data_IF_928686494110
#
_entry.id   IF_928686494110
#
_cell.length_a   1.000
_cell.length_b   1.000
_cell.length_c   1.000
_cell.angle_alpha   90.00
_cell.angle_beta   90.00
_cell.angle_gamma   90.00
#
_symmetry.space_group_name_H-M   'P 1'
#
loop_
_entity.id
_entity.type
_entity.pdbx_description
1 polymer ?
#
# COMPACT_ATOMS: atom_id res chain seq x y z
N UNK A 1 23.70 -0.15 10.03
CA UNK A 1 23.28 -1.28 10.55
C UNK A 1 24.84 -1.80 11.28
N UNK A 2 24.36 -2.40 12.57
CA UNK A 2 24.91 -3.00 13.62
C UNK A 2 25.21 -4.61 13.10
N UNK A 3 26.49 -5.27 13.04
CA UNK A 3 26.29 -6.41 12.77
C UNK A 3 27.55 -7.08 14.22
N UNK A 4 26.90 -8.80 14.48
CA UNK A 4 27.98 -9.12 15.47
C UNK A 4 27.62 -10.55 16.14
N UNK A 5 27.81 -11.18 16.68
CA UNK A 5 27.04 -12.32 17.39
C UNK A 5 25.88 -12.76 18.42
N UNK A 6 25.21 -13.39 18.27
CA UNK A 6 24.24 -13.21 19.31
C UNK A 6 24.35 -12.71 20.60
N UNK A 7 25.32 -13.38 21.01
CA UNK A 7 26.07 -13.03 22.62
C UNK A 7 26.76 -11.86 22.87
N UNK A 8 26.68 -11.35 21.86
CA UNK A 8 27.48 -9.43 21.39
C UNK A 8 25.79 -8.82 21.43
N UNK A 9 25.07 -9.29 20.60
CA UNK A 9 23.53 -8.30 20.73
C UNK A 9 22.97 -8.84 21.93
N UNK A 10 22.86 -9.83 22.61
CA UNK A 10 22.49 -10.38 24.29
C UNK A 10 23.07 -9.67 24.99
N UNK A 11 24.64 -9.59 25.10
CA UNK A 11 24.90 -8.28 26.19
C UNK A 11 25.27 -7.27 25.84
N UNK A 12 24.55 -6.49 24.54
CA UNK A 12 24.47 -5.28 24.20
C UNK A 12 23.17 -4.36 24.85
N UNK A 13 22.33 -5.61 24.68
CA UNK A 13 20.59 -4.72 24.46
C UNK A 13 20.08 -5.46 25.63
N UNK A 14 20.75 -6.23 26.40
CA UNK A 14 20.13 -6.93 27.21
C UNK A 14 18.67 -8.00 27.34
N UNK A 15 18.96 -8.45 25.98
CA UNK A 15 18.15 -9.60 24.98
C UNK A 15 18.53 -10.78 25.50
N UNK A 16 17.48 -12.08 25.31
CA UNK A 16 17.36 -13.22 25.00
C UNK A 16 17.18 -13.63 24.17
N UNK A 17 18.25 -13.75 22.85
CA UNK A 17 17.90 -13.86 21.46
C UNK A 17 18.03 -15.62 21.82
N UNK A 18 17.46 -16.33 21.04
CA UNK A 18 16.98 -18.12 20.76
C UNK A 18 15.76 -17.85 19.31
N UNK A 19 16.24 -19.28 19.06
CA UNK A 19 15.53 -19.64 17.80
C UNK A 19 14.48 -20.46 18.79
N UNK A 20 13.53 -19.97 17.66
CA UNK A 20 11.85 -20.46 17.87
C UNK A 20 11.36 -21.33 16.56
N UNK A 21 10.86 -22.59 16.82
CA UNK A 21 9.84 -23.65 15.89
C UNK A 21 8.83 -23.18 15.88
N UNK A 22 8.11 -23.13 14.69
CA UNK A 22 6.88 -22.56 14.24
C UNK A 22 6.10 -24.19 12.98
N UNK A 23 4.98 -24.24 13.05
CA UNK A 23 4.58 -25.04 11.50
C UNK A 23 5.22 -24.24 10.34
N UNK A 24 5.62 -23.12 10.20
CA UNK A 24 6.40 -22.69 8.47
C UNK A 24 7.79 -22.90 8.55
N UNK A 25 8.47 -23.31 9.91
CA UNK A 25 9.75 -22.63 10.07
C UNK A 25 10.77 -22.55 11.41
N UNK A 26 11.67 -22.11 10.89
CA UNK A 26 12.51 -21.72 12.65
C UNK A 26 12.36 -19.96 12.37
N UNK A 27 12.60 -19.07 13.93
CA UNK A 27 13.17 -18.25 13.04
C UNK A 27 13.94 -17.64 14.39
N UNK A 28 14.72 -16.88 14.49
CA UNK A 28 15.35 -15.94 15.57
C UNK A 28 14.25 -15.07 15.54
N UNK A 29 14.41 -14.80 17.39
CA UNK A 29 13.29 -14.21 18.31
C UNK A 29 13.54 -13.46 19.89
N UNK A 30 13.34 -12.94 20.27
CA UNK A 30 13.36 -12.89 21.79
C UNK A 30 11.97 -12.64 22.89
N UNK A 31 12.39 -12.73 23.72
CA UNK A 31 11.46 -13.13 24.90
C UNK A 31 11.97 -11.46 25.54
N UNK A 32 10.71 -10.85 26.40
CA UNK A 32 11.22 -9.67 27.51
C UNK A 32 12.07 -8.20 26.17
N UNK A 33 12.39 -7.25 27.51
CA UNK A 33 12.49 -5.63 26.64
C UNK A 33 13.85 -6.02 26.03
N UNK A 34 14.03 -4.65 25.24
CA UNK A 34 14.90 -4.50 25.38
C UNK A 34 15.82 -3.07 25.75
N UNK A 35 17.30 -3.17 26.28
CA UNK A 35 17.51 -2.30 27.09
C UNK A 35 18.92 -1.68 26.48
N UNK A 36 19.00 0.03 26.36
CA UNK A 36 20.09 0.42 26.02
C UNK A 36 20.39 0.81 27.02
N UNK A 37 22.05 0.77 27.28
CA UNK A 37 23.07 1.95 27.56
C UNK A 37 22.29 3.30 28.26
N UNK A 38 22.38 3.92 29.44
CA UNK A 38 21.74 4.80 29.90
C UNK A 38 22.52 6.24 28.64
N UNK A 39 23.80 6.08 28.39
CA UNK A 39 24.68 6.85 26.93
C UNK A 39 23.66 7.12 25.58
N UNK A 40 22.97 5.99 25.62
CA UNK A 40 22.00 6.18 24.22
C UNK A 40 20.87 6.53 24.47
N UNK A 41 20.09 6.53 25.37
CA UNK A 41 18.83 6.91 25.86
C UNK A 41 18.66 8.34 25.22
N UNK A 42 17.26 8.57 24.55
CA UNK A 42 17.03 9.68 23.72
C UNK A 42 17.68 9.68 22.56
N UNK A 43 18.92 9.11 22.18
CA UNK A 43 19.62 9.29 20.79
C UNK A 43 19.14 7.64 20.20
N UNK A 44 18.39 6.65 21.00
CA UNK A 44 18.66 6.10 19.46
C UNK A 44 16.88 5.89 20.01
N UNK A 45 15.67 5.72 19.31
CA UNK A 45 14.53 5.70 18.71
C UNK A 45 14.13 4.07 18.32
N UNK A 46 14.62 3.07 17.62
CA UNK A 46 14.39 1.79 17.76
C UNK A 46 15.79 0.90 17.65
N UNK A 47 15.68 -0.11 18.15
CA UNK A 47 16.61 -1.32 17.88
C UNK A 47 15.83 -2.32 17.19
N UNK A 48 15.85 -2.47 15.73
CA UNK A 48 15.02 -3.51 14.79
C UNK A 48 15.90 -4.69 14.43
N UNK A 49 15.21 -5.52 13.69
CA UNK A 49 16.47 -6.78 13.52
C UNK A 49 16.44 -7.86 14.94
N UNK A 50 16.20 -7.95 15.99
CA UNK A 50 16.16 -8.85 16.54
C UNK A 50 15.56 -9.56 15.98
N UNK A 51 14.41 -9.93 15.52
CA UNK A 51 13.59 -10.56 15.45
C UNK A 51 13.53 -10.79 13.58
N UNK A 52 13.71 -11.86 13.06
CA UNK A 52 13.75 -12.24 11.60
C UNK A 52 12.54 -12.84 11.43
N UNK A 53 11.38 -12.79 11.75
CA UNK A 53 9.84 -13.23 10.99
C UNK A 53 9.60 -12.48 9.79
N UNK A 54 8.52 -12.85 9.33
CA UNK A 54 8.33 -11.77 8.60
C UNK A 54 7.35 -11.06 9.27
N UNK A 55 7.35 -10.02 8.50
CA UNK A 55 6.77 -8.73 9.38
C UNK A 55 5.74 -8.77 8.72
N UNK A 56 5.39 -8.48 7.41
CA UNK A 56 4.29 -7.71 6.39
C UNK A 56 3.31 -9.03 5.62
N UNK A 57 3.00 -9.01 5.01
CA UNK A 57 2.01 -9.57 3.98
C UNK A 57 1.56 -8.61 3.56
N UNK A 58 1.40 -9.35 1.90
CA UNK A 58 0.81 -8.44 0.63
C UNK A 58 -0.01 -8.47 0.63
N UNK A 59 -0.82 -7.20 0.35
CA UNK A 59 -1.97 -7.15 -0.03
C UNK A 59 -3.04 -7.37 -1.11
N UNK A 60 -2.35 -8.33 -1.89
CA UNK A 60 -3.92 -8.64 -3.29
C UNK A 60 -4.31 -10.01 -3.32
N UNK A 61 -5.24 -9.84 -3.90
CA UNK A 61 -6.04 -11.36 -4.01
C UNK A 61 -6.59 -11.80 -5.16
N UNK A 62 -5.23 -12.88 -5.93
CA UNK A 62 -6.29 -13.59 -6.95
C UNK A 62 -7.15 -13.65 -7.69
N UNK A 63 -8.65 -13.51 -8.51
CA UNK A 63 -9.40 -13.94 -8.92
C UNK A 63 -9.49 -15.06 -9.57
N UNK A 64 -9.96 -16.15 -8.78
CA UNK A 64 -9.95 -17.51 -8.79
C UNK A 64 -10.32 -17.74 -10.53
N UNK A 65 -9.57 -18.66 -11.14
CA UNK A 65 -9.99 -18.89 -12.29
C UNK A 65 -11.25 -19.98 -12.29
N UNK A 66 -11.74 -18.75 -13.25
CA UNK A 66 -12.73 -19.59 -13.41
C UNK A 66 -12.65 -19.09 -15.21
N UNK A 67 -12.48 -19.65 -16.18
CA UNK A 67 -11.90 -19.55 -17.45
C UNK A 67 -10.79 -18.96 -17.88
N UNK A 68 -10.40 -19.16 -19.43
CA UNK A 68 -9.57 -17.97 -19.91
C UNK A 68 -9.53 -16.69 -19.66
N UNK A 69 -8.66 -15.78 -19.32
CA UNK A 69 -9.00 -14.57 -19.44
C UNK A 69 -8.40 -13.64 -21.00
N UNK A 70 -9.52 -13.35 -21.68
CA UNK A 70 -9.16 -12.97 -22.73
C UNK A 70 -8.81 -11.07 -22.74
N UNK A 71 -7.82 -11.00 -23.39
CA UNK A 71 -7.26 -9.99 -23.19
C UNK A 71 -8.26 -8.93 -24.76
N UNK A 72 -9.43 -7.89 -24.43
CA UNK A 72 -10.29 -7.80 -25.34
C UNK A 72 -11.24 -7.86 -25.78
N UNK A 73 -12.66 -8.13 -24.76
CA UNK A 73 -13.59 -8.21 -25.38
C UNK A 73 -14.36 -6.99 -25.27
N UNK A 74 -14.84 -6.42 -26.50
CA UNK A 74 -15.48 -5.55 -26.75
C UNK A 74 -16.89 -5.94 -26.01
N UNK A 75 -17.96 -5.23 -25.57
CA UNK A 75 -19.14 -5.48 -25.37
C UNK A 75 -19.77 -6.71 -24.67
N UNK A 76 -19.38 -6.78 -23.42
CA UNK A 76 -20.01 -7.20 -22.13
C UNK A 76 -19.73 -5.91 -20.95
N UNK A 77 -20.69 -6.07 -20.25
CA UNK A 77 -20.02 -5.25 -18.99
C UNK A 77 -18.65 -6.20 -18.09
N UNK A 78 -17.63 -5.16 -18.49
CA UNK A 78 -16.43 -5.05 -18.11
C UNK A 78 -16.27 -5.84 -16.76
N UNK A 79 -15.72 -7.29 -16.46
CA UNK A 79 -15.29 -7.76 -15.17
C UNK A 79 -14.09 -7.60 -14.83
N UNK A 80 -13.69 -6.90 -15.20
CA UNK A 80 -11.98 -6.56 -14.76
C UNK A 80 -11.65 -5.61 -15.67
N UNK A 81 -10.50 -4.84 -15.23
CA UNK A 81 -9.92 -3.46 -16.50
C UNK A 81 -8.38 -3.35 -16.04
N UNK A 82 -7.99 -2.95 -17.15
CA UNK A 82 -6.61 -2.80 -17.40
C UNK A 82 -6.16 -1.14 -16.62
N UNK A 83 -5.32 -0.75 -16.23
CA UNK A 83 -4.92 0.10 -15.35
C UNK A 83 -5.17 1.53 -16.56
N UNK A 84 -5.24 1.25 -17.48
CA UNK A 84 -5.14 2.64 -17.91
C UNK A 84 -6.69 2.58 -18.38
N UNK A 85 -7.83 2.06 -18.46
CA UNK A 85 -9.34 1.81 -18.06
C UNK A 85 -9.48 2.42 -16.64
N UNK A 86 -9.06 2.67 -15.91
CA UNK A 86 -9.36 2.72 -14.89
C UNK A 86 -8.72 4.58 -14.67
N UNK A 87 -7.78 4.37 -14.98
CA UNK A 87 -7.20 6.09 -15.22
C UNK A 87 -8.36 6.57 -16.10
N UNK A 88 -8.61 5.91 -17.10
CA UNK A 88 -10.11 7.12 -17.96
C UNK A 88 -11.40 7.42 -16.56
N UNK A 89 -11.84 6.15 -16.38
CA UNK A 89 -12.88 6.07 -15.73
C UNK A 89 -12.52 7.14 -14.53
N UNK A 90 -11.70 7.20 -13.91
CA UNK A 90 -11.41 8.30 -12.70
C UNK A 90 -11.15 9.54 -13.33
N UNK A 91 -11.29 9.68 -14.61
CA UNK A 91 -10.82 11.12 -15.06
C UNK A 91 -9.55 11.68 -15.11
N UNK A 92 -8.27 10.76 -14.87
CA UNK A 92 -7.02 10.83 -14.66
C UNK A 92 -6.83 12.08 -15.51
N UNK A 93 -5.79 13.12 -14.89
CA UNK A 93 -4.82 14.36 -15.92
C UNK A 93 -3.99 13.40 -17.73
N UNK A 94 -4.14 14.37 -18.23
CA UNK A 94 -3.48 13.97 -19.35
C UNK A 94 -2.10 14.04 -18.40
N UNK A 95 -1.38 13.30 -19.35
CA UNK A 95 0.20 12.59 -19.57
C UNK A 95 1.15 11.74 -19.11
N UNK A 96 2.28 11.39 -18.74
CA UNK A 96 2.78 10.26 -19.11
C UNK A 96 3.25 9.99 -17.44
N UNK A 97 3.39 11.42 -16.84
CA UNK A 97 4.75 11.31 -15.27
C UNK A 97 6.06 11.68 -15.80
N UNK A 98 6.16 11.99 -17.14
CA UNK A 98 7.66 12.14 -17.36
C UNK A 98 8.26 12.95 -16.50
N UNK A 99 9.51 12.74 -16.45
CA UNK A 99 10.88 12.92 -15.38
C UNK A 99 10.44 12.96 -13.64
N UNK A 100 9.53 12.32 -13.19
CA UNK A 100 9.15 11.94 -12.62
C UNK A 100 10.09 9.94 -11.66
N UNK A 101 9.74 9.88 -10.67
CA UNK A 101 10.43 8.58 -10.03
C UNK A 101 9.18 8.16 -8.89
N UNK A 102 8.79 6.83 -9.42
CA UNK A 102 7.93 6.24 -8.52
C UNK A 102 9.07 5.22 -7.81
N UNK A 103 8.95 5.20 -6.32
CA UNK A 103 9.82 3.65 -5.26
C UNK A 103 8.67 2.79 -5.73
N UNK A 104 8.82 1.64 -5.16
CA UNK A 104 8.19 0.81 -5.09
C UNK A 104 8.55 -0.33 -3.83
N UNK A 105 8.34 -1.04 -2.77
CA UNK A 105 9.20 -1.45 -1.80
C UNK A 105 8.63 -2.82 -1.62
N UNK A 106 9.13 -4.09 -2.08
CA UNK A 106 8.89 -5.25 -2.10
C UNK A 106 9.88 -5.92 -0.99
N UNK A 107 9.10 -6.79 -0.03
CA UNK A 107 9.89 -7.72 0.33
C UNK A 107 10.03 -9.31 -0.02
N UNK A 108 9.81 -9.77 -1.24
CA UNK A 108 10.15 -10.34 -1.84
C UNK A 108 9.47 -10.79 -2.87
N UNK A 109 9.87 -11.97 -3.71
CA UNK A 109 9.33 -12.22 -5.11
C UNK A 109 10.36 -11.43 -6.29
N UNK A 110 10.16 -10.87 -7.33
CA UNK A 110 10.32 -10.33 -8.43
C UNK A 110 9.47 -10.43 -9.77
N UNK A 111 10.12 -9.64 -10.54
CA UNK A 111 9.54 -9.71 -11.89
C UNK A 111 10.46 -10.20 -13.03
N UNK A 112 9.76 -9.83 -14.19
CA UNK A 112 10.62 -10.75 -15.17
C UNK A 112 10.80 -9.75 -16.27
N UNK A 113 11.62 -9.30 -17.01
CA UNK A 113 11.63 -8.21 -18.12
C UNK A 113 10.64 -8.32 -19.11
N UNK A 114 10.96 -9.47 -19.78
CA UNK A 114 9.77 -10.33 -20.51
C UNK A 114 8.64 -10.12 -20.43
N UNK A 115 8.04 -10.58 -18.66
CA UNK A 115 6.59 -9.74 -18.85
C UNK A 115 6.07 -8.75 -18.74
N UNK A 116 7.00 -8.01 -18.39
CA UNK A 116 6.82 -6.38 -18.37
C UNK A 116 6.84 -5.88 -19.71
N UNK A 117 7.80 -6.64 -20.79
CA UNK A 117 8.11 -6.31 -22.21
C UNK A 117 6.27 -6.38 -22.95
N UNK A 118 5.72 -8.06 -22.88
CA UNK A 118 4.41 -8.14 -23.28
C UNK A 118 3.47 -7.64 -22.58
N UNK A 119 3.95 -7.10 -21.08
CA UNK A 119 2.48 -6.63 -20.88
C UNK A 119 1.98 -5.03 -21.47
N UNK A 120 3.28 -4.39 -21.18
CA UNK A 120 3.24 -2.67 -21.70
C UNK A 120 2.75 -2.88 -23.53
N UNK A 121 3.26 -3.92 -24.08
CA UNK A 121 2.95 -4.13 -25.67
C UNK A 121 1.84 -4.31 -25.75
N UNK A 122 1.05 -5.25 -25.09
CA UNK A 122 0.00 -5.37 -25.16
C UNK A 122 -1.26 -4.65 -24.74
N UNK A 123 -0.83 -3.80 -24.19
CA UNK A 123 -1.75 -2.32 -23.19
C UNK A 123 -1.50 -1.24 -24.17
N UNK A 124 -0.28 -1.63 -25.34
CA UNK A 124 -0.14 0.03 -26.63
C UNK A 124 0.75 0.79 -25.65
N UNK A 125 0.76 0.11 -24.54
CA UNK A 125 1.55 1.73 -23.28
C UNK A 125 3.00 1.34 -23.69
N UNK A 126 3.92 2.50 -23.93
CA UNK A 126 5.13 3.04 -23.63
C UNK A 126 5.73 2.15 -22.09
N UNK A 127 6.61 0.98 -22.23
CA UNK A 127 6.91 0.60 -21.22
C UNK A 127 8.13 1.28 -20.31
N UNK A 128 7.73 1.37 -19.33
CA UNK A 128 8.78 2.36 -18.14
C UNK A 128 9.96 1.59 -18.21
N UNK A 129 10.90 2.80 -17.19
CA UNK A 129 12.02 2.00 -17.43
C UNK A 129 12.11 1.74 -15.69
N UNK A 130 12.21 -0.03 -15.52
CA UNK A 130 12.14 -0.59 -14.34
C UNK A 130 13.82 -0.71 -14.30
N UNK A 131 13.70 -0.38 -12.84
CA UNK A 131 15.40 -0.79 -11.87
C UNK A 131 15.07 -1.15 -10.45
N UNK A 132 15.54 -2.05 -10.25
CA UNK A 132 15.71 -2.97 -8.93
C UNK A 132 17.04 -2.63 -8.44
N UNK A 133 16.99 -2.44 -6.90
CA UNK A 133 17.35 -1.65 -6.14
C UNK A 133 17.73 -2.61 -4.60
N UNK A 134 18.67 -3.08 -4.44
CA UNK A 134 18.78 -4.44 -3.47
C UNK A 134 19.28 -3.40 -1.92
N UNK A 135 18.46 -4.01 -0.96
CA UNK A 135 18.58 -3.08 0.11
C UNK A 135 18.76 -4.24 1.13
N UNK A 136 19.76 -4.42 1.99
CA UNK A 136 19.70 -5.70 3.01
C UNK A 136 20.07 -6.78 2.33
N UNK A 137 20.70 -6.80 1.64
CA UNK A 137 20.39 -8.18 0.38
C UNK A 137 19.50 -8.78 -0.33
N UNK A 138 17.99 -8.30 -0.25
CA UNK A 138 17.06 -8.21 -0.83
C UNK A 138 17.41 -8.14 -2.40
N UNK A 139 16.63 -8.98 -3.22
CA UNK A 139 17.00 -8.88 -4.85
C UNK A 139 15.86 -8.99 -5.68
N UNK A 140 15.62 -8.89 -6.40
CA UNK A 140 14.75 -9.22 -7.56
C UNK A 140 14.91 -10.60 -8.21
N UNK A 141 14.01 -11.05 -7.47
CA UNK A 141 14.11 -12.92 -7.17
C UNK A 141 13.12 -13.42 -7.68
N UNK A 142 12.61 -13.62 -8.94
CA UNK A 142 11.52 -14.58 -9.24
C UNK A 142 11.36 -15.70 -8.97
N UNK A 143 9.81 -15.98 -8.10
CA UNK A 143 10.00 -17.82 -7.14
C UNK A 143 9.49 -18.23 -8.33
N UNK A 144 8.25 -17.78 -9.44
CA UNK A 144 7.40 -18.62 -10.23
C UNK A 144 6.36 -18.61 -9.97
N UNK A 145 5.60 -18.20 -8.45
CA UNK A 145 4.99 -18.35 -8.36
C UNK A 145 3.95 -17.01 -8.35
N UNK A 146 2.68 -17.02 -9.12
CA UNK A 146 1.95 -15.79 -9.48
C UNK A 146 1.20 -15.45 -8.53
N UNK A 147 0.67 -17.07 -7.76
CA UNK A 147 -0.07 -16.29 -6.42
C UNK A 147 0.82 -15.95 -4.98
N UNK A 148 1.85 -15.92 -4.99
CA UNK A 148 3.32 -15.50 -3.93
C UNK A 148 3.56 -14.12 -4.65
N UNK A 149 4.41 -13.81 -3.93
CA UNK A 149 5.18 -12.95 -3.67
C UNK A 149 5.84 -11.55 -5.84
N UNK A 150 5.59 -12.55 -6.25
CA UNK A 150 5.65 -12.20 -7.56
C UNK A 150 4.60 -11.64 -8.35
N UNK A 151 3.59 -11.85 -7.63
CA UNK A 151 2.46 -11.08 -8.27
C UNK A 151 2.01 -9.87 -7.62
N UNK A 152 2.43 -9.62 -6.36
CA UNK A 152 2.71 -8.57 -6.07
C UNK A 152 3.49 -7.82 -6.51
N UNK A 153 4.20 -8.09 -6.68
CA UNK A 153 5.40 -7.21 -7.59
C UNK A 153 5.26 -6.70 -8.74
N UNK A 154 4.35 -7.63 -9.53
CA UNK A 154 4.22 -7.38 -11.08
C UNK A 154 2.82 -6.25 -10.88
N UNK A 155 2.31 -6.93 -9.82
CA UNK A 155 1.23 -5.80 -10.21
C UNK A 155 0.93 -4.63 -9.53
N UNK A 156 2.23 -3.94 -8.35
CA UNK A 156 2.84 -2.90 -8.54
C UNK A 156 3.32 -2.09 -9.72
N UNK A 157 4.60 -2.93 -10.07
CA UNK A 157 5.25 -2.30 -11.08
C UNK A 157 3.63 -2.12 -12.65
N UNK A 158 2.79 -3.48 -12.76
CA UNK A 158 2.41 -2.60 -13.96
C UNK A 158 1.10 -1.78 -14.07
N UNK A 159 0.48 -1.81 -12.59
CA UNK A 159 -0.39 -0.43 -12.36
C UNK A 159 0.15 0.92 -12.54
N UNK A 160 1.21 0.72 -11.84
CA UNK A 160 2.15 2.43 -11.15
C UNK A 160 2.37 2.56 -12.85
N UNK A 161 3.55 1.51 -13.73
CA UNK A 161 3.67 1.79 -14.86
C UNK A 161 2.99 2.13 -16.42
N UNK A 162 1.75 1.46 -15.99
CA UNK A 162 0.63 1.76 -16.83
C UNK A 162 -0.01 2.88 -16.99
N UNK A 163 -0.05 3.67 -15.75
CA UNK A 163 -0.92 4.92 -15.42
C UNK A 163 0.24 5.95 -15.83
N UNK A 164 1.69 5.86 -15.46
CA UNK A 164 2.68 6.92 -15.76
C UNK A 164 4.03 6.23 -16.45
N UNK A 165 3.08 6.04 -17.60
CA UNK A 165 4.62 5.12 -18.45
C UNK A 165 5.84 6.03 -19.00
N UNK A 166 5.83 7.06 -18.69
CA UNK A 166 6.93 8.13 -18.91
C UNK A 166 7.97 8.61 -17.23
N UNK A 167 7.29 8.19 -16.19
CA UNK A 167 7.98 7.66 -14.88
C UNK A 167 8.80 6.70 -14.93
N UNK A 168 10.05 6.72 -14.05
CA UNK A 168 11.20 5.95 -13.93
C UNK A 168 10.46 5.04 -12.87
N UNK A 169 9.80 3.75 -12.79
CA UNK A 169 10.19 3.12 -11.48
C UNK A 169 11.24 2.11 -10.93
N UNK A 170 11.45 2.22 -9.68
CA UNK A 170 12.92 1.38 -8.98
C UNK A 170 11.70 1.21 -8.13
N UNK A 171 12.75 -0.06 -7.76
CA UNK A 171 11.94 -0.98 -7.02
C UNK A 171 12.76 -1.35 -6.02
N UNK A 172 12.64 -1.28 -4.79
CA UNK A 172 13.81 -1.34 -3.47
C UNK A 172 13.57 -2.94 -3.23
N UNK A 173 14.00 -4.02 -3.09
CA UNK A 173 13.76 -5.27 -2.73
C UNK A 173 14.66 -5.37 -1.44
N UNK A 174 14.11 -5.68 -0.08
CA UNK A 174 14.41 -5.67 1.12
C UNK A 174 14.32 -7.18 1.71
N UNK A 175 14.99 -7.77 2.87
CA UNK A 175 14.29 -8.79 3.70
C UNK A 175 12.76 -8.33 4.49
N UNK A 176 12.03 -9.79 4.45
CA UNK A 176 10.71 -8.94 4.97
C UNK A 176 10.76 -9.27 6.95
N UNK A 177 11.51 -8.22 7.20
CA UNK A 177 11.94 -7.93 8.62
C UNK A 177 11.11 -6.97 8.81
N UNK A 178 11.13 -6.76 9.97
CA UNK A 178 10.61 -5.49 10.59
C UNK A 178 12.05 -3.96 10.47
N UNK A 179 13.44 -4.67 10.57
CA UNK A 179 14.51 -3.74 10.45
C UNK A 179 14.77 -3.70 8.64
N UNK A 180 14.36 -4.58 7.73
CA UNK A 180 14.55 -4.57 6.16
C UNK A 180 13.62 -3.57 5.67
N UNK A 181 12.12 -3.65 6.12
CA UNK A 181 11.46 -2.72 5.45
C UNK A 181 11.57 -1.32 5.69
N UNK A 182 12.22 -0.82 6.94
CA UNK A 182 12.39 0.15 6.86
C UNK A 182 13.31 0.78 6.12
N UNK A 183 14.56 0.05 6.43
CA UNK A 183 15.56 -0.08 5.37
C UNK A 183 15.59 0.44 3.87
N UNK A 184 14.58 -0.37 3.59
CA UNK A 184 13.55 -0.08 2.24
C UNK A 184 13.37 1.10 2.26
N UNK A 185 12.84 1.41 2.69
CA UNK A 185 11.60 2.71 2.98
C UNK A 185 12.20 4.42 3.17
N UNK A 186 13.57 3.78 4.19
CA UNK A 186 14.55 4.64 4.31
C UNK A 186 16.18 5.04 3.01
N UNK A 187 16.05 3.95 2.47
CA UNK A 187 16.66 3.77 0.83
C UNK A 187 15.83 4.81 -0.01
N UNK A 188 14.71 4.54 -0.24
CA UNK A 188 13.82 5.10 -1.06
C UNK A 188 14.00 6.72 -0.80
N UNK A 189 13.63 6.88 -0.15
CA UNK A 189 13.55 8.34 0.72
C UNK A 189 14.74 9.24 0.08
N UNK A 190 15.84 8.64 0.85
CA UNK A 190 17.54 8.97 0.64
C UNK A 190 17.97 9.19 -0.47
N UNK A 191 17.26 8.34 -1.40
CA UNK A 191 18.23 8.00 -2.87
C UNK A 191 18.45 8.97 -3.83
N UNK A 192 19.57 10.05 -3.57
CA UNK A 192 19.81 10.82 -4.77
C UNK A 192 20.31 10.73 -5.91
N UNK A 193 20.22 9.32 -6.01
CA UNK A 193 20.28 9.11 -7.68
C UNK A 193 18.89 8.92 -8.76
N UNK A 194 17.96 8.09 -8.13
CA UNK A 194 17.08 8.17 -8.35
C UNK A 194 16.01 9.10 -8.40
N UNK A 195 15.82 9.85 -7.12
CA UNK A 195 15.02 10.86 -6.51
C UNK A 195 13.61 10.58 -6.70
N UNK A 196 13.21 9.72 -5.88
CA UNK A 196 11.69 9.46 -5.79
C UNK A 196 10.71 10.43 -5.30
N UNK A 197 9.90 10.80 -6.07
CA UNK A 197 8.84 11.61 -5.32
C UNK A 197 7.41 11.30 -5.27
N UNK A 198 7.22 10.28 -5.28
CA UNK A 198 6.03 9.09 -4.87
C UNK A 198 7.19 7.87 -4.79
N UNK A 199 6.36 6.61 -3.30
CA UNK A 199 6.46 5.92 -2.77
C UNK A 199 5.22 5.37 -2.48
N UNK A 200 5.21 4.08 -3.56
CA UNK A 200 4.13 2.48 -3.46
C UNK A 200 4.03 2.03 -2.32
N UNK A 201 3.65 1.46 -1.40
CA UNK A 201 3.54 -0.11 -0.38
C UNK A 201 2.33 -0.83 -0.54
N UNK A 202 2.79 -1.50 -0.64
CA UNK A 202 1.81 -3.20 -0.83
C UNK A 202 1.63 -4.11 0.33
N UNK A 203 2.83 -4.05 1.02
CA UNK A 203 2.87 -4.62 2.00
C UNK A 203 2.60 -4.13 3.42
N UNK A 204 2.18 -4.76 4.16
CA UNK A 204 1.42 -4.47 5.81
C UNK A 204 1.22 -5.81 6.83
N UNK A 205 0.35 -5.35 7.79
CA UNK A 205 -0.17 -6.38 8.91
C UNK A 205 -0.53 -5.42 9.93
N UNK A 206 -1.72 -5.77 10.68
CA UNK A 206 -2.35 -5.12 11.80
C UNK A 206 -0.96 -4.46 13.21
N UNK A 207 -1.75 -3.60 13.13
CA UNK A 207 -0.63 -2.72 14.26
C UNK A 207 -0.96 -3.71 15.76
N UNK A 208 -1.26 -4.67 15.61
CA UNK A 208 -1.21 -5.65 16.74
C UNK A 208 0.05 -6.76 16.55
N UNK A 209 0.32 -6.60 15.30
CA UNK A 209 1.33 -7.45 15.10
C UNK A 209 2.96 -6.62 15.32
N UNK A 210 2.56 -5.42 15.15
CA UNK A 210 3.98 -4.91 15.38
C UNK A 210 4.50 -4.18 16.71
N UNK A 211 6.17 -4.07 16.82
CA UNK A 211 6.04 -3.18 18.68
C UNK A 211 5.92 -1.60 18.09
N UNK A 212 5.65 -0.88 19.23
CA UNK A 212 5.60 0.62 19.05
C UNK A 212 6.74 1.29 18.92
N UNK A 213 8.00 0.82 19.03
CA UNK A 213 9.59 1.41 18.40
C UNK A 213 9.71 1.07 16.73
N UNK A 214 9.29 -0.13 16.47
CA UNK A 214 8.91 -0.06 14.67
C UNK A 214 8.08 0.89 14.10
N UNK A 215 6.53 0.34 14.65
CA UNK A 215 5.93 1.96 14.32
C UNK A 215 6.14 3.63 14.33
N UNK A 216 6.97 3.45 15.47
CA UNK A 216 7.17 5.02 15.89
C UNK A 216 8.15 5.56 14.52
N UNK A 217 9.05 3.95 14.42
CA UNK A 217 10.67 4.56 13.75
C UNK A 217 10.31 4.64 12.25
N UNK A 218 9.04 4.13 11.75
CA UNK A 218 8.17 4.27 10.39
C UNK A 218 7.72 5.59 10.28
N UNK A 219 7.00 6.01 11.07
CA UNK A 219 6.92 7.32 11.04
C UNK A 219 7.11 8.36 11.03
N UNK A 220 8.23 8.13 11.55
CA UNK A 220 9.56 9.23 11.65
C UNK A 220 10.29 9.23 9.77
N UNK A 221 10.58 8.20 9.81
CA UNK A 221 10.76 7.99 8.12
C UNK A 221 9.84 8.34 7.22
N UNK A 222 8.38 8.53 7.43
CA UNK A 222 7.42 9.15 6.61
C UNK A 222 7.39 10.68 7.00
N UNK A 223 7.67 11.27 8.07
CA UNK A 223 7.33 12.27 8.50
C UNK A 223 8.84 12.94 7.51
N UNK A 224 9.77 12.29 7.57
CA UNK A 224 10.91 12.78 6.71
C UNK A 224 10.61 12.52 5.23
N UNK A 225 10.03 11.96 4.95
CA UNK A 225 9.39 11.88 3.20
C UNK A 225 8.35 13.23 3.11
N UNK A 226 7.45 13.23 4.14
CA UNK A 226 6.47 14.36 4.06
C UNK A 226 7.58 15.50 3.97
N UNK A 227 8.53 15.97 5.00
CA UNK A 227 9.14 17.26 4.51
C UNK A 227 10.37 17.37 3.36
N UNK A 228 10.42 16.27 2.74
CA UNK A 228 11.25 16.33 1.44
C UNK A 228 10.75 16.04 0.27
N UNK A 229 9.02 16.38 0.38
CA UNK A 229 8.20 16.36 -0.77
C UNK A 229 7.92 15.11 -1.55
N UNK A 230 8.11 14.08 -0.87
CA UNK A 230 7.67 12.62 -1.05
C UNK A 230 6.43 11.99 -0.98
N UNK A 231 5.48 11.65 -1.44
CA UNK A 231 4.30 11.19 -1.18
C UNK A 231 4.39 9.43 -0.95
N UNK A 232 3.89 9.40 0.44
CA UNK A 232 4.16 8.11 0.61
C UNK A 232 2.47 7.07 0.77
N UNK A 233 2.24 6.43 -0.25
CA UNK A 233 0.56 5.93 -0.59
C UNK A 233 0.66 3.87 0.04
N UNK A 234 0.52 4.13 0.74
CA UNK A 234 0.05 2.56 1.50
C UNK A 234 -1.16 1.68 1.49
N UNK A 235 -1.43 0.24 1.21
CA UNK A 235 -2.06 -0.15 1.23
C UNK A 235 -2.78 -0.33 2.36
N UNK A 236 -4.45 -0.47 2.49
CA UNK A 236 -4.87 -0.16 3.93
C UNK A 236 -4.72 -2.23 4.65
N UNK A 237 -4.81 -2.67 3.80
CA UNK A 237 -5.10 -4.25 4.32
C UNK A 237 -6.42 -4.79 3.33
N UNK A 238 -6.50 -6.16 3.12
CA UNK A 238 -7.53 -6.76 2.50
C UNK A 238 -8.38 -7.67 3.42
N UNK A 239 -8.16 -7.67 4.50
CA UNK A 239 -9.06 -9.07 5.81
C UNK A 239 -10.44 -7.76 6.32
N UNK A 240 -10.83 -6.83 6.01
CA UNK A 240 -11.83 -5.87 6.78
C UNK A 240 -11.46 -5.28 7.65
N UNK A 241 -12.50 -5.04 8.97
CA UNK A 241 -12.06 -3.98 9.61
C UNK A 241 -11.12 -5.10 10.59
N UNK A 242 -11.05 -6.32 10.97
CA UNK A 242 -10.20 -6.97 11.88
C UNK A 242 -8.97 -7.42 11.47
N UNK A 243 -9.12 -7.08 10.03
CA UNK A 243 -7.49 -7.01 9.52
C UNK A 243 -6.80 -8.70 9.46
N UNK A 244 -7.80 -9.77 9.25
CA UNK A 244 -7.38 -10.68 9.68
C UNK A 244 -7.06 -11.44 11.11
N UNK A 245 -7.09 -10.46 12.03
CA UNK A 245 -6.26 -11.63 13.46
C UNK A 245 -7.55 -12.12 13.85
N UNK A 246 -8.81 -12.09 13.38
CA UNK A 246 -9.98 -13.03 13.74
C UNK A 246 -10.40 -13.48 15.65
N UNK A 247 -9.52 -12.19 16.37
CA UNK A 247 -9.82 -11.99 18.35
C UNK A 247 -11.24 -11.76 18.54
N UNK A 248 -11.81 -10.88 17.60
CA UNK A 248 -13.16 -10.01 17.25
C UNK A 248 -12.93 -8.64 17.75
N UNK A 249 -11.82 -7.99 17.76
CA UNK A 249 -11.52 -6.68 18.04
C UNK A 249 -11.20 -6.09 16.05
N UNK A 250 -11.72 -4.50 16.73
CA UNK A 250 -10.93 -4.11 15.08
C UNK A 250 -9.46 -4.13 15.44
N UNK A 251 -8.65 -3.92 13.87
CA UNK A 251 -7.54 -3.56 13.99
C UNK A 251 -7.11 -3.33 12.53
N UNK A 252 -6.53 -2.07 12.29
CA UNK A 252 -6.20 -1.51 11.13
C UNK A 252 -4.47 -1.86 10.49
N UNK A 253 -4.37 -2.01 9.53
CA UNK A 253 -3.09 -2.36 9.01
C UNK A 253 -1.89 -1.14 8.71
N UNK A 254 -0.61 -2.01 9.20
CA UNK A 254 0.44 -1.30 9.08
C UNK A 254 1.29 -1.04 8.19
N UNK A 255 1.62 -0.41 7.47
CA UNK A 255 2.13 1.14 7.34
C UNK A 255 1.32 1.77 7.34
N UNK A 256 -0.21 1.78 6.40
CA UNK A 256 -0.81 2.69 6.03
C UNK A 256 -1.97 3.50 7.34
N UNK A 257 -1.93 3.07 8.68
CA UNK A 257 -1.93 3.86 9.90
C UNK A 257 -1.33 4.89 10.28
N UNK A 258 -0.13 4.71 9.66
CA UNK A 258 0.48 6.36 10.01
C UNK A 258 -0.22 7.15 9.45
N UNK A 259 0.35 8.57 10.17
CA UNK A 259 -0.62 9.70 9.66
C UNK A 259 0.23 10.72 8.61
N UNK A 260 1.75 10.00 8.59
CA UNK A 260 2.43 10.53 7.16
C UNK A 260 1.89 9.49 6.18
N UNK A 261 1.55 8.77 5.75
CA UNK A 261 0.87 7.76 4.45
C UNK A 261 -0.02 8.12 4.34
N UNK A 262 -0.50 8.18 2.80
CA UNK A 262 -1.92 8.18 2.33
C UNK A 262 -2.44 6.81 1.99
N UNK A 263 -3.12 6.86 3.19
CA UNK A 263 -3.79 5.03 2.95
C UNK A 263 -4.75 4.70 1.85
N UNK A 264 -4.75 3.48 1.36
CA UNK A 264 -5.44 3.18 0.17
C UNK A 264 -6.25 2.12 0.43
N UNK A 265 -7.84 2.52 0.65
CA UNK A 265 -8.64 1.70 0.58
C UNK A 265 -9.24 0.93 -0.68
N UNK A 266 -10.14 0.42 -0.53
CA UNK A 266 -11.08 -0.74 -1.85
C UNK A 266 -12.28 -0.76 -2.21
N UNK A 267 -12.80 -0.51 -2.80
CA UNK A 267 -13.93 -0.75 -3.49
C UNK A 267 -14.40 -1.97 -4.84
N UNK A 268 -15.34 -1.87 -4.86
CA UNK A 268 -16.00 -3.15 -6.23
C UNK A 268 -16.67 -1.62 -7.15
N UNK A 269 -15.78 -2.11 -8.64
CA UNK A 269 -16.57 -0.86 -9.01
C UNK A 269 -17.33 -1.32 -10.32
N UNK A 270 -17.90 -1.06 -10.81
CA UNK A 270 -18.50 -1.50 -12.19
C UNK A 270 -18.88 0.08 -13.31
N UNK A 271 -18.29 -0.76 -14.93
CA UNK A 271 -18.46 0.14 -15.84
C UNK A 271 -19.69 0.29 -16.86
N UNK A 272 -19.87 1.08 -17.71
CA UNK A 272 -20.29 1.01 -18.82
C UNK A 272 -19.91 1.82 -19.62
N UNK A 273 -18.92 1.06 -20.83
CA UNK A 273 -17.97 1.94 -21.93
C UNK A 273 -17.13 2.72 -20.93
N UNK A 274 -17.04 4.76 -20.58
CA UNK A 274 -16.09 5.45 -20.10
C UNK A 274 -16.81 5.59 -18.62
N UNK A 275 -17.95 5.43 -18.24
CA UNK A 275 -18.75 5.46 -17.45
C UNK A 275 -18.61 5.02 -15.73
N UNK A 276 -18.51 4.99 -15.25
CA UNK A 276 -18.69 4.36 -13.28
C UNK A 276 -20.42 4.25 -13.32
N UNK A 277 -20.72 3.06 -13.40
CA UNK A 277 -21.98 2.92 -13.28
C UNK A 277 -22.36 2.96 -11.87
N UNK A 278 -21.94 1.77 -11.08
CA UNK A 278 -21.61 2.15 -9.40
C UNK A 278 -20.37 1.78 -9.07
N UNK A 279 -20.03 1.83 -7.96
CA UNK A 279 -18.91 2.18 -6.94
C UNK A 279 -19.71 1.95 -5.27
N UNK A 280 -18.86 0.86 -4.89
CA UNK A 280 -19.07 0.42 -3.37
C UNK A 280 -18.46 0.00 -3.08
N UNK A 281 -17.86 -0.30 -1.45
CA UNK A 281 -17.10 -0.76 -1.10
C UNK A 281 -17.16 -2.18 -0.93
N UNK A 282 -15.71 -2.85 -1.41
CA UNK A 282 -15.36 -3.65 -1.23
C UNK A 282 -15.29 -4.46 -0.39
N UNK A 283 -16.47 -6.07 -0.53
CA UNK A 283 -16.52 -6.96 0.58
C UNK A 283 -16.79 -8.23 -0.01
N UNK A 284 -16.54 -8.67 -0.30
CA UNK A 284 -16.90 -10.30 -1.08
C UNK A 284 -17.78 -11.16 0.68
N UNK A 285 -17.27 -10.38 1.85
CA UNK A 285 -17.90 -11.65 3.08
C UNK A 285 -17.06 -11.96 3.44
N UNK A 286 -16.88 -12.76 4.67
CA UNK A 286 -15.96 -13.57 5.59
C UNK A 286 -15.21 -14.62 4.83
N UNK A 287 -13.98 -14.71 4.93
CA UNK A 287 -12.44 -14.80 4.30
C UNK A 287 -12.44 -14.88 2.83
N UNK A 288 -13.32 -14.26 2.18
CA UNK A 288 -13.03 -14.06 0.53
C UNK A 288 -12.91 -12.48 0.35
N UNK A 289 -12.20 -11.66 1.14
CA UNK A 289 -11.54 -10.39 1.28
C UNK A 289 -12.66 -9.26 1.40
N UNK A 290 -12.22 -8.04 2.24
CA UNK A 290 -12.68 -7.01 2.53
C UNK A 290 -11.89 -5.59 2.25
N UNK A 291 -11.98 -4.41 1.73
CA UNK A 291 -10.89 -3.49 1.82
C UNK A 291 -10.60 -3.36 3.59
N UNK A 292 -9.93 -2.92 4.31
CA UNK A 292 -9.01 -2.80 5.26
C UNK A 292 -9.35 -1.47 5.77
N UNK A 293 -9.94 -1.22 7.26
CA UNK A 293 -10.34 0.16 7.32
C UNK A 293 -10.49 0.22 8.79
N UNK A 294 -9.99 1.55 9.49
CA UNK A 294 -10.99 1.55 11.15
C UNK A 294 -10.46 2.88 11.67
N UNK A 295 -9.82 2.84 12.76
CA UNK A 295 -9.42 3.48 13.87
C UNK A 295 -8.27 2.94 14.77
N UNK A 296 -7.02 3.94 14.39
CA UNK A 296 -5.72 3.23 14.92
C UNK A 296 -6.00 2.95 16.38
N UNK A 297 -4.89 1.85 16.70
CA UNK A 297 -4.87 1.43 18.64
C UNK A 297 -3.67 2.30 19.09
N UNK A 298 -2.83 2.84 18.00
CA UNK A 298 -1.43 3.68 18.25
C UNK A 298 -1.47 5.16 17.96
N UNK A 299 -1.67 5.03 16.82
CA UNK A 299 -1.83 6.99 16.11
C UNK A 299 -2.39 7.68 16.32
N UNK A 300 -1.95 8.90 17.20
CA UNK A 300 -3.33 9.87 17.68
C UNK A 300 -4.16 10.86 16.23
N UNK A 301 -4.80 11.00 16.87
CA UNK A 301 -5.98 11.68 15.80
C UNK A 301 -5.11 12.80 14.95
N UNK A 302 -5.06 13.20 13.85
CA UNK A 302 -3.79 14.02 13.19
C UNK A 302 -5.16 15.49 13.10
N UNK A 303 -4.20 16.45 12.94
CA UNK A 303 -5.00 17.52 12.89
C UNK A 303 -5.94 17.50 11.86
N UNK A 304 -6.06 17.27 10.21
CA UNK A 304 -6.67 17.26 9.64
C UNK A 304 -8.10 15.90 9.39
N UNK A 305 -7.91 15.43 10.54
CA UNK A 305 -9.12 14.36 10.48
C UNK A 305 -9.59 15.13 11.98
N UNK A 306 -9.74 16.16 12.09
CA UNK A 306 -10.31 17.24 13.36
C UNK A 306 -11.77 17.16 13.45
N UNK A 307 -12.54 16.41 13.76
CA UNK A 307 -13.98 16.68 13.43
C UNK A 307 -14.98 15.85 12.69
N UNK A 308 -14.06 14.81 12.33
CA UNK A 308 -14.76 13.72 11.79
C UNK A 308 -15.30 12.54 12.49
N UNK A 309 -16.55 12.23 11.94
CA UNK A 309 -17.01 10.95 13.01
C UNK A 309 -16.93 9.06 11.76
N UNK A 310 -16.84 8.82 13.19
CA UNK A 310 -16.64 7.01 12.56
C UNK A 310 -18.21 6.63 12.54
N UNK A 311 -18.63 5.63 11.89
CA UNK A 311 -20.09 4.79 11.58
C UNK A 311 -19.79 3.40 11.51
N UNK A 312 -20.47 2.95 12.61
CA UNK A 312 -20.14 1.12 12.68
C UNK A 312 -21.52 0.10 12.37
N UNK A 313 -21.35 0.14 11.64
CA UNK A 313 -22.83 -1.28 11.44
C UNK A 313 -23.54 -1.40 12.48
N UNK A 314 -22.76 -2.10 13.97
CA UNK A 314 -23.53 -2.43 14.95
C UNK A 314 -22.96 -0.90 15.96
N UNK A 315 -23.53 -0.16 16.34
CA UNK A 315 -23.55 1.01 17.28
C UNK A 315 -23.19 1.79 17.16
N UNK A 316 -24.07 2.75 15.69
CA UNK A 316 -24.04 4.01 15.34
C UNK A 316 -22.83 4.45 15.33
N UNK A 317 -23.08 6.26 15.07
CA UNK A 317 -22.06 7.18 14.93
C UNK A 317 -21.34 7.76 15.79
N UNK A 318 -20.32 7.62 16.25
CA UNK A 318 -19.18 8.58 17.13
C UNK A 318 -18.21 9.21 16.67
N UNK A 319 -17.33 10.65 17.50
CA UNK A 319 -16.80 11.24 16.96
C UNK A 319 -15.57 10.84 17.03
N UNK A 320 -14.42 10.70 15.66
CA UNK A 320 -13.45 9.96 15.75
C UNK A 320 -12.87 10.55 16.78
N UNK A 321 -11.35 9.51 17.21
CA UNK A 321 -10.71 9.81 18.50
C UNK A 321 -9.13 10.10 18.68
N UNK A 322 -8.52 8.65 17.56
CA UNK A 322 -7.66 8.22 16.94
C UNK A 322 -7.52 8.64 15.17
N UNK A 323 -6.49 8.12 14.58
CA UNK A 323 -6.20 7.95 13.29
C UNK A 323 -7.08 7.21 12.44
N UNK A 324 -7.91 7.51 12.20
CA UNK A 324 -9.25 6.85 11.12
C UNK A 324 -8.22 6.11 9.92
N UNK A 325 -8.18 5.60 8.87
CA UNK A 325 -7.75 4.61 7.47
C UNK A 325 -9.30 3.87 7.22
N UNK A 326 -9.41 4.27 6.05
CA UNK A 326 -8.02 4.56 5.11
C UNK A 326 -8.19 6.48 4.70
N UNK A 327 -7.76 6.77 3.99
CA UNK A 327 -7.64 8.27 3.62
C UNK A 327 -8.50 8.35 2.75
N UNK A 328 -7.75 7.60 1.04
CA UNK A 328 -8.57 7.26 -0.07
C UNK A 328 -8.65 6.00 -0.65
N UNK A 329 -9.50 6.06 -1.69
CA UNK A 329 -9.73 4.45 -2.14
C UNK A 329 -9.89 4.42 -3.62
N UNK A 330 -9.80 2.97 -4.21
CA UNK A 330 -9.70 2.90 -5.71
C UNK A 330 -10.49 1.34 -5.97
N UNK A 331 -10.67 1.63 -7.10
CA UNK A 331 -10.82 0.15 -6.98
C UNK A 331 -9.99 -1.42 -7.15
N UNK A 332 -10.16 -2.61 -5.60
CA UNK A 332 -10.26 -3.35 -5.46
C UNK A 332 -10.46 -4.82 -5.20
N UNK A 333 -11.78 -5.23 -5.64
CA UNK A 333 -12.34 -6.28 -5.49
C UNK A 333 -11.51 -6.70 -7.04
N UNK A 334 -11.31 -8.34 -6.37
CA UNK A 334 -10.57 -9.65 -6.98
C UNK A 334 -11.82 -9.53 -9.04
N UNK A 335 -12.89 -9.11 -8.03
CA UNK A 335 -13.94 -9.33 -9.14
C UNK A 335 -14.28 -8.35 -10.24
N UNK A 336 -13.63 -7.24 -10.01
CA UNK A 336 -13.50 -5.87 -11.03
C UNK A 336 -12.06 -5.64 -10.76
N UNK A 337 -10.91 -6.31 -10.60
CA UNK A 337 -9.54 -6.49 -10.36
C UNK A 337 -9.13 -5.81 -11.94
N UNK A 338 -7.73 -5.85 -11.82
CA UNK A 338 -6.70 -5.51 -12.30
C UNK A 338 -6.04 -6.62 -13.88
N UNK A 339 -6.30 -6.39 -14.72
CA UNK A 339 -5.83 -6.95 -15.59
C UNK A 339 -4.58 -7.28 -15.82
N UNK A 340 -3.56 -7.91 -15.37
CA UNK A 340 -2.06 -7.83 -14.71
C UNK A 340 -0.96 -9.28 -15.29
N UNK A 341 -0.30 -9.20 -15.91
CA UNK A 341 0.83 -10.63 -16.10
C UNK A 341 1.44 -11.00 -15.48
N UNK A 342 1.39 -11.79 -15.03
CA UNK A 342 2.58 -12.51 -13.90
C UNK A 342 3.09 -13.97 -14.38
N UNK A 343 4.23 -14.33 -14.42
CA UNK A 343 5.13 -15.48 -14.53
C UNK A 343 4.65 -16.16 -16.03
N UNK A 344 4.02 -15.29 -16.95
CA UNK A 344 4.18 -15.91 -18.08
C UNK A 344 2.52 -15.83 -18.27
N UNK A 345 1.77 -15.82 -17.10
CA UNK A 345 0.41 -16.03 -17.06
C UNK A 345 -0.52 -14.50 -17.28
N UNK A 346 -1.10 -14.59 -17.56
CA UNK A 346 -2.53 -13.50 -17.57
C UNK A 346 -3.40 -13.27 -16.51
N UNK A 347 -3.92 -12.78 -15.62
CA UNK A 347 -4.65 -12.81 -14.78
C UNK A 347 -5.24 -11.51 -14.19
N UNK A 348 -6.07 -12.02 -13.60
CA UNK A 348 -6.98 -10.62 -12.46
C UNK A 348 -6.54 -10.89 -11.44
N UNK A 349 -6.03 -9.41 -11.05
CA UNK A 349 -5.47 -9.29 -9.13
C UNK A 349 -6.18 -7.97 -9.49
N UNK A 350 -7.04 -8.06 -7.76
CA UNK A 350 -7.37 -7.11 -7.09
C UNK A 350 -6.57 -6.83 -5.42
N UNK A 351 -7.48 -6.33 -4.77
CA UNK A 351 -6.24 -6.10 -3.28
C UNK A 351 -6.17 -4.55 -3.30
N UNK A 352 -6.00 -3.86 -1.78
CA UNK A 352 -5.84 -2.97 -1.54
C UNK A 352 -4.27 -2.22 -2.47
N UNK A 353 -3.45 -3.57 -2.75
CA UNK A 353 -2.18 -3.50 -3.04
C UNK A 353 -2.46 -3.15 -4.45
N UNK A 354 -3.45 -3.12 -5.15
CA UNK A 354 -3.81 -2.37 -6.56
C UNK A 354 -4.27 -0.73 -7.12
N UNK A 355 -4.73 -0.19 -5.12
CA UNK A 355 -4.84 1.14 -4.93
C UNK A 355 -3.66 2.16 -4.92
N UNK A 356 -2.45 1.26 -3.75
CA UNK A 356 -1.35 2.12 -3.50
C UNK A 356 -0.81 2.61 -4.62
N UNK A 357 -0.57 1.78 -5.84
CA UNK A 357 0.33 2.16 -6.94
C UNK A 357 -0.30 2.76 -8.28
N UNK A 358 -1.97 2.38 -7.76
CA UNK A 358 -2.79 3.66 -8.72
C UNK A 358 -2.84 4.95 -8.59
N UNK A 359 -2.46 5.32 -7.20
CA UNK A 359 -2.57 6.57 -6.61
C UNK A 359 -1.12 7.07 -6.57
N UNK A 360 -0.06 6.25 -6.69
CA UNK A 360 1.17 6.83 -6.85
C UNK A 360 1.47 7.52 -8.30
N UNK A 361 0.83 6.35 -9.44
CA UNK A 361 0.48 6.90 -10.97
C UNK A 361 0.33 8.23 -10.94
N UNK A 362 -1.23 8.23 -10.36
CA UNK A 362 -1.36 9.35 -10.10
C UNK A 362 -1.00 11.03 -9.52
N UNK A 363 -0.80 10.47 -8.77
CA UNK A 363 0.57 11.56 -7.71
C UNK A 363 1.50 11.80 -9.38
N UNK A 364 2.35 10.96 -9.58
CA UNK A 364 3.60 11.06 -10.20
C UNK A 364 2.80 11.96 -12.07
N UNK A 365 1.83 11.60 -12.29
CA UNK A 365 1.66 12.76 -13.85
C UNK A 365 1.22 13.89 -12.82
N UNK A 366 0.61 13.96 -11.57
CA UNK A 366 0.56 15.84 -11.29
C UNK A 366 1.74 16.83 -11.37
N UNK A 367 2.70 16.00 -9.92
CA UNK A 367 3.88 16.31 -10.43
C UNK A 367 4.46 16.53 -11.32
N UNK A 368 4.66 15.71 -12.52
CA UNK A 368 5.32 16.10 -14.04
C UNK A 368 4.39 17.39 -14.68
N UNK A 369 3.19 17.20 -14.62
CA UNK A 369 1.93 18.51 -15.18
C UNK A 369 2.09 19.54 -14.04
N UNK A 370 2.73 19.82 -13.23
CA UNK A 370 2.96 21.26 -12.04
C UNK A 370 4.19 21.00 -12.44
N UNK A 371 5.12 20.30 -12.42
CA UNK A 371 6.63 20.59 -12.36
C UNK A 371 7.32 21.36 -11.12
N UNK A 372 6.03 20.66 -9.97
CA UNK A 372 6.64 20.37 -8.42
C UNK A 372 5.86 19.32 -7.80
N UNK A 373 6.36 19.34 -6.66
CA UNK A 373 6.28 17.82 -6.11
C UNK A 373 5.07 18.04 -4.63
N UNK A 374 3.69 17.03 -5.12
CA UNK A 374 2.70 17.53 -4.87
C UNK A 374 3.16 17.15 -3.04
N UNK A 375 3.75 16.33 -2.66
CA UNK A 375 4.22 16.28 -1.03
C UNK A 375 3.17 15.02 -0.10
N UNK A 376 3.46 15.92 0.80
CA UNK A 376 2.31 14.99 2.04
C UNK A 376 0.47 15.71 1.78
N UNK A 377 0.23 15.14 1.04
CA UNK A 377 -1.09 15.69 0.03
C UNK A 377 -2.16 15.14 1.04
N UNK A 378 -2.34 14.75 2.32
CA UNK A 378 -3.41 14.46 3.13
C UNK A 378 -4.22 15.59 3.55
N UNK A 379 -3.54 16.78 4.35
CA UNK A 379 -4.10 18.15 4.39
C UNK A 379 -5.19 18.38 3.27
N UNK A 380 -4.39 18.48 2.69
CA UNK A 380 -4.74 19.34 1.12
C UNK A 380 -6.26 18.62 0.57
N UNK A 381 -6.63 16.60 0.52
CA UNK A 381 -7.44 16.52 0.19
C UNK A 381 -8.57 16.32 1.35
N UNK A 382 -8.19 16.21 2.58
CA UNK A 382 -9.09 16.95 3.58
C UNK A 382 -9.94 17.73 3.62
N UNK A 383 -9.21 18.84 3.26
CA UNK A 383 -9.85 20.69 2.85
C UNK A 383 -10.50 20.61 1.72
N UNK A 384 -10.01 19.72 1.03
CA UNK A 384 -10.98 19.56 -0.51
C UNK A 384 -11.70 18.43 -0.82
N UNK A 385 -12.50 17.69 0.28
CA UNK A 385 -12.69 16.46 0.06
C UNK A 385 -14.14 16.38 -1.29
N UNK A 386 -14.32 17.29 -1.77
CA UNK A 386 -15.51 17.30 -3.18
C UNK A 386 -14.59 17.18 -3.68
N UNK A 387 -13.31 17.21 -4.40
CA UNK A 387 -12.25 16.35 -5.26
C UNK A 387 -12.43 14.75 -5.36
N UNK A 388 -12.98 14.34 -4.78
CA UNK A 388 -13.16 12.72 -4.59
C UNK A 388 -14.56 11.96 -4.95
N UNK A 389 -14.96 11.03 -5.00
CA UNK A 389 -16.38 10.30 -5.27
C UNK A 389 -16.58 10.03 -4.26
N UNK A 390 -17.36 10.22 -3.25
CA UNK A 390 -17.24 10.06 -1.92
C UNK A 390 -18.74 8.49 -2.46
N UNK A 391 -18.22 7.11 -1.59
CA UNK A 391 -18.74 6.05 -1.51
C UNK A 391 -19.55 5.81 -0.34
N UNK A 392 -20.97 5.61 -0.41
CA UNK A 392 -21.93 5.87 0.41
C UNK A 392 -23.05 4.28 0.52
N UNK A 393 -22.02 3.17 -0.20
CA UNK A 393 -22.27 1.83 0.04
C UNK A 393 -21.61 0.94 0.57
N UNK A 394 -22.23 -0.20 1.47
CA UNK A 394 -21.25 -1.14 1.74
C UNK A 394 -21.18 -1.04 3.25
N UNK A 395 -19.79 -1.82 3.67
CA UNK A 395 -19.20 -1.90 5.25
C UNK A 395 -17.98 -2.99 4.84
N UNK A 396 -16.85 -2.81 5.68
CA UNK A 396 -16.01 -3.62 5.67
C UNK A 396 -16.00 -4.38 7.11
N UNK A 397 -16.96 -5.10 7.38
CA UNK A 397 -17.42 -5.63 8.16
C UNK A 397 -18.00 -4.93 9.49
N UNK A 398 -17.12 -3.89 10.55
CA UNK A 398 -17.75 -3.43 11.58
C UNK A 398 -18.04 -1.74 11.38
N UNK A 399 -17.38 -1.44 10.28
CA UNK A 399 -17.61 -0.27 9.98
C UNK A 399 -18.56 -0.34 8.82
N UNK A 400 -19.07 1.09 8.35
CA UNK A 400 -20.13 1.34 7.34
C UNK A 400 -19.77 2.62 6.94
N UNK A 401 -20.08 2.58 5.74
CA UNK A 401 -19.98 4.30 5.17
C UNK A 401 -20.71 5.29 5.67
N UNK A 402 -21.12 6.45 5.12
CA UNK A 402 -21.13 7.58 5.62
C UNK A 402 -20.89 8.56 4.32
N UNK A 403 -21.53 9.55 4.31
CA UNK A 403 -21.47 11.19 3.57
C UNK A 403 -20.27 11.25 4.33
N UNK A 404 -18.73 11.41 3.11
CA UNK A 404 -17.70 12.51 3.44
C UNK A 404 -16.57 11.12 3.63
N UNK A 405 -16.04 11.74 4.94
CA UNK A 405 -15.45 10.26 5.45
C UNK A 405 -15.61 8.91 5.79
N UNK A 406 -15.15 8.05 5.50
CA UNK A 406 -15.39 7.12 6.52
C UNK A 406 -14.72 5.90 6.35
N UNK A 407 -14.76 5.19 7.55
CA UNK A 407 -13.50 3.63 8.12
C UNK A 407 -13.96 2.93 7.14
N UNK A 408 -13.76 2.91 5.72
CA UNK A 408 -14.22 2.01 4.92
C UNK A 408 -13.40 2.52 3.26
N UNK A 409 -13.53 3.77 3.08
CA UNK A 409 -13.51 4.17 1.64
C UNK A 409 -12.62 5.19 2.21
N UNK A 410 -12.27 6.20 3.43
CA UNK A 410 -11.67 7.01 3.31
C UNK A 410 -12.69 8.66 2.82
N UNK A 411 -12.07 8.96 2.23
CA UNK A 411 -12.87 10.52 1.45
C UNK A 411 -13.41 9.99 0.08
N UNK A 412 -13.12 9.03 -0.42
CA UNK A 412 -13.91 7.94 -1.53
C UNK A 412 -12.64 7.84 -2.46
N UNK A 413 -12.83 7.77 -3.70
CA UNK A 413 -12.38 7.40 -5.06
C UNK A 413 -11.98 8.59 -5.92
N UNK A 414 -10.62 8.27 -6.63
CA UNK A 414 -10.13 9.67 -7.29
C UNK A 414 -10.73 10.35 -8.34
N UNK A 415 -11.41 11.79 -8.39
CA UNK A 415 -11.50 12.09 -9.78
C UNK A 415 -10.34 13.06 -9.92
N UNK A 416 -9.55 12.43 -10.44
CA UNK A 416 -7.95 12.65 -11.17
C UNK A 416 -8.03 14.23 -11.16
N UNK A 417 -8.82 14.83 -12.44
CA UNK A 417 -8.49 16.11 -12.70
C UNK A 417 -9.19 17.12 -11.82
N UNK A 418 -9.85 16.78 -10.47
CA UNK A 418 -10.27 17.69 -9.54
C UNK A 418 -9.38 17.09 -8.28
N UNK A 419 -8.43 16.60 -8.16
CA UNK A 419 -7.56 16.28 -7.40
C UNK A 419 -6.14 16.84 -7.54
N UNK A 420 -5.98 17.13 -9.03
CA UNK A 420 -4.88 17.65 -9.46
C UNK A 420 -5.06 18.87 -9.27
N UNK A 421 -5.81 19.82 -9.14
CA UNK A 421 -6.40 20.99 -8.65
C UNK A 421 -6.59 21.52 -7.16
N UNK A 422 -6.37 20.24 -6.08
CA UNK A 422 -6.23 20.24 -5.07
C UNK A 422 -4.83 20.37 -4.35
N UNK A 423 -4.31 19.33 -5.03
CA UNK A 423 -3.20 19.58 -4.44
C UNK A 423 -1.49 20.11 -5.10
#
# INVERSE_FOLDING_TARGET
MLSGTVAQFNDAFGVDLQEFEHPGGSYRGRTGAIHLPDALNGVVTAVLGLDNRPQARPHFRARSAAGNVQWHAAAAASTSFTPTQLAALYGFPAGTGQGECIAIIELGGGYRPTDLQRYFSGLQVAQPKVLAVSVDHGKNHPTGSANGPDGEVMLDIEVAGAIAPGAKIVVYFAPNTDAGFLDAIAAAIHDTTNKPSVISISWGGPESSWTHQAMTAYDQAFQAAAAMGITVCAASGDNGSDDGVGDGADHVDFPASSPFSLACGGTNLQASGNSITQETVWNEGPNNGATGGGVSGFFALPPYQEGLQVTRTHGGTQTLAMRGVPDVCGDADPQTGYDVRVDGQNMVIGGTSAVAPLWAGLIARINAAKARRAGFINPHLYVNAPALHDITQGNNGDFATATGWDACTGLGSPNGQKVANAV
#
